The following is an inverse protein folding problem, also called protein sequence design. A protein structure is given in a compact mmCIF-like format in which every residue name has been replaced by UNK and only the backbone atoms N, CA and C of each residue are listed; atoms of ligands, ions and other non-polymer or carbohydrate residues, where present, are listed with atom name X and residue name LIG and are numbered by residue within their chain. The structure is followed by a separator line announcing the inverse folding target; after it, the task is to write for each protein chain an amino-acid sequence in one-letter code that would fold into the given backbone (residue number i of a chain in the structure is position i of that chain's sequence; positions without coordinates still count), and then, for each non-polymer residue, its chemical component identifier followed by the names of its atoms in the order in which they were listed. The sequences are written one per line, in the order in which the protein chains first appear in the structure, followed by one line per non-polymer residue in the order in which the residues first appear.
data_IF_718837824804
#
_entry.id   IF_718837824804
#
_cell.length_a   1.000
_cell.length_b   1.000
_cell.length_c   1.000
_cell.angle_alpha   90.00
_cell.angle_beta   90.00
_cell.angle_gamma   90.00
#
_symmetry.space_group_name_H-M   'P 1'
#
loop_
_entity.id
_entity.type
_entity.pdbx_description
1 polymer ?
#
# COMPACT_ATOMS: atom_id res chain seq x y z
N UNK A 1 -2.55 8.23 14.70
CA UNK A 1 -3.72 8.72 13.54
C UNK A 1 -3.76 7.58 12.90
N UNK A 2 -4.38 8.14 11.89
CA UNK A 2 -4.51 7.37 10.44
C UNK A 2 -4.59 8.36 9.28
N UNK A 3 -3.53 8.22 8.46
CA UNK A 3 -3.29 8.71 7.56
C UNK A 3 -2.84 8.37 6.26
N UNK A 4 -3.88 9.27 5.01
CA UNK A 4 -3.96 9.39 4.22
C UNK A 4 -2.99 9.35 2.87
N UNK A 5 -2.15 8.88 1.72
CA UNK A 5 -1.45 10.12 1.09
C UNK A 5 -1.04 9.12 -0.04
N UNK A 6 -0.68 10.02 -1.25
CA UNK A 6 -0.71 9.59 -2.72
C UNK A 6 0.91 9.14 -2.53
N UNK A 7 1.52 8.31 -3.49
CA UNK A 7 2.99 8.04 -3.54
C UNK A 7 3.66 9.08 -3.82
N UNK A 8 3.56 10.06 -4.52
CA UNK A 8 4.12 11.49 -4.40
C UNK A 8 4.86 12.12 -3.11
N UNK A 9 3.36 12.26 -2.30
CA UNK A 9 3.48 12.46 -1.06
C UNK A 9 4.15 11.76 0.27
N UNK A 10 4.70 10.54 -0.34
CA UNK A 10 4.63 9.65 0.51
C UNK A 10 5.94 9.72 1.61
N UNK A 11 6.64 10.25 0.97
CA UNK A 11 8.29 11.13 1.42
C UNK A 11 8.24 12.05 2.73
N UNK A 12 7.70 13.11 1.89
CA UNK A 12 7.17 14.41 2.41
C UNK A 12 6.31 14.23 3.58
N UNK A 13 5.70 13.11 3.64
CA UNK A 13 4.18 12.68 4.92
C UNK A 13 5.22 12.15 5.90
N UNK A 14 6.00 10.92 5.55
CA UNK A 14 6.56 10.54 6.42
C UNK A 14 7.52 11.14 7.30
N UNK A 15 8.39 12.34 6.43
CA UNK A 15 9.36 12.95 7.08
C UNK A 15 8.80 13.60 8.30
N UNK A 16 7.58 14.31 7.70
CA UNK A 16 7.08 15.11 8.84
C UNK A 16 5.95 14.30 10.16
N UNK A 17 5.58 13.43 9.76
CA UNK A 17 5.11 12.50 10.83
C UNK A 17 6.14 11.49 11.74
N UNK A 18 6.38 10.82 10.79
CA UNK A 18 7.57 10.04 11.34
C UNK A 18 6.56 9.03 11.75
N UNK A 19 5.89 8.05 11.30
CA UNK A 19 5.07 6.61 11.60
C UNK A 19 6.15 5.72 11.46
N UNK A 20 5.49 5.12 12.48
CA UNK A 20 6.24 3.95 12.69
C UNK A 20 5.78 2.62 11.78
N UNK A 21 4.73 2.95 11.51
CA UNK A 21 3.57 2.01 10.82
C UNK A 21 3.11 2.31 9.38
N UNK A 22 3.22 1.54 8.49
CA UNK A 22 3.44 2.35 6.89
C UNK A 22 2.15 0.78 5.95
N UNK A 23 1.46 1.25 5.38
CA UNK A 23 0.83 0.12 4.33
C UNK A 23 1.15 0.86 3.08
N UNK A 24 2.00 0.07 1.99
CA UNK A 24 1.70 0.41 0.69
C UNK A 24 0.52 -0.21 -0.02
N UNK A 25 -0.65 0.07 -0.76
CA UNK A 25 -1.43 -0.09 -1.66
C UNK A 25 -1.28 0.05 -3.22
N UNK A 26 -0.27 -1.07 -3.98
CA UNK A 26 -0.09 -0.54 -4.97
C UNK A 26 -0.30 -1.66 -5.82
N UNK A 27 0.17 -1.47 -6.99
CA UNK A 27 0.50 -2.35 -8.30
C UNK A 27 1.13 -4.09 -8.19
N UNK A 28 0.86 -4.56 -8.33
CA UNK A 28 1.29 -6.35 -8.16
C UNK A 28 2.53 -5.90 -8.39
N UNK A 29 3.60 -6.56 -7.68
CA UNK A 29 4.98 -6.11 -8.39
C UNK A 29 6.06 -4.74 -8.04
N UNK A 30 5.32 -3.99 -7.89
CA UNK A 30 5.95 -2.61 -7.70
C UNK A 30 5.87 -2.55 -5.88
N UNK A 31 7.17 -2.52 -5.72
CA UNK A 31 7.67 -2.15 -4.52
C UNK A 31 8.27 -1.09 -4.01
N UNK A 32 7.61 -0.13 -3.21
CA UNK A 32 7.83 1.10 -3.00
C UNK A 32 9.22 0.81 -1.76
N UNK A 33 9.97 1.75 -1.85
CA UNK A 33 11.28 1.95 -0.96
C UNK A 33 10.29 2.25 0.68
N UNK A 34 11.00 1.78 1.48
CA UNK A 34 10.62 1.54 3.12
C UNK A 34 11.05 3.08 3.53
N UNK A 35 10.39 3.98 4.29
CA UNK A 35 10.85 5.65 4.61
C UNK A 35 11.77 5.08 5.11
N UNK A 36 12.70 6.32 5.64
CA UNK A 36 13.77 5.83 6.77
C UNK A 36 12.67 5.65 8.60
N UNK A 37 11.94 6.25 9.06
CA UNK A 37 11.26 6.20 9.89
C UNK A 37 10.42 5.08 10.24
N UNK A 38 9.86 4.85 9.10
CA UNK A 38 9.20 3.50 9.15
C UNK A 38 9.72 2.43 9.86
N UNK A 39 8.79 1.66 10.57
CA UNK A 39 9.87 0.23 11.46
C UNK A 39 9.02 -0.61 11.21
N UNK A 40 7.70 -0.78 10.82
CA UNK A 40 7.05 -1.35 10.33
C UNK A 40 6.73 -1.00 8.93
N UNK A 41 6.36 -2.24 7.96
CA UNK A 41 6.19 -1.79 6.30
C UNK A 41 5.14 -2.95 5.87
N UNK A 42 3.85 -3.07 5.45
CA UNK A 42 3.35 -3.98 5.06
C UNK A 42 2.95 -3.68 3.63
N UNK A 43 3.10 -4.76 2.12
CA UNK A 43 3.41 -3.99 1.04
C UNK A 43 2.72 -4.88 0.62
N UNK A 44 1.41 -4.42 -0.20
CA UNK A 44 0.32 -5.26 -0.60
C UNK A 44 -0.15 -5.02 -2.05
N UNK A 45 0.09 -5.43 -2.80
CA UNK A 45 -0.07 -5.84 -4.53
C UNK A 45 -1.14 -6.72 -5.17
N UNK A 46 -1.82 -4.97 -5.43
CA UNK A 46 -3.26 -5.22 -5.90
C UNK A 46 -3.90 -4.57 -6.72
N UNK A 47 -4.56 -4.37 -7.82
CA UNK A 47 -5.19 -3.51 -8.35
C UNK A 47 -6.45 -2.75 -8.28
N UNK A 48 -6.59 -1.79 -8.40
CA UNK A 48 -7.67 -0.72 -8.22
C UNK A 48 -8.92 -1.15 -9.01
N UNK A 49 -9.64 -2.36 -8.95
CA UNK A 49 -10.60 -2.63 -10.17
C UNK A 49 -11.28 -3.99 -8.98
N UNK A 50 -12.81 -4.02 -9.49
CA UNK A 50 -13.72 -4.75 -8.80
C UNK A 50 -13.33 -5.99 -9.36
N UNK A 51 -13.04 -6.23 -10.58
CA UNK A 51 -12.45 -7.65 -11.43
C UNK A 51 -11.89 -7.87 -12.68
N UNK A 52 -11.24 -8.78 -13.00
CA UNK A 52 -10.45 -9.21 -13.90
C UNK A 52 -11.81 -8.86 -14.79
N UNK A 53 -10.65 -8.21 -16.35
CA UNK A 53 -11.52 -8.19 -17.39
C UNK A 53 -10.45 -8.06 -18.78
N UNK A 54 -10.44 -8.68 -19.63
CA UNK A 54 -9.25 -8.23 -20.47
C UNK A 54 -9.52 -7.21 -21.50
N UNK A 55 -10.89 -6.31 -21.23
CA UNK A 55 -10.57 -5.54 -21.90
C UNK A 55 -10.00 -4.33 -21.09
N UNK A 56 -9.94 -4.26 -19.67
CA UNK A 56 -9.34 -3.13 -18.92
C UNK A 56 -7.91 -3.79 -18.91
N UNK A 57 -7.19 -2.41 -19.36
CA UNK A 57 -6.07 -1.90 -19.63
C UNK A 57 -5.17 -1.26 -18.21
N UNK A 58 -3.97 -2.17 -17.82
CA UNK A 58 -3.75 -1.56 -16.90
C UNK A 58 -2.68 -1.27 -17.05
N UNK A 59 -2.02 0.33 -16.58
CA UNK A 59 -1.21 0.66 -16.63
C UNK A 59 -0.40 1.03 -15.76
N UNK A 60 1.19 -0.19 -15.87
CA UNK A 60 1.75 -0.32 -14.64
C UNK A 60 3.15 -0.01 -14.99
N UNK A 61 3.90 0.57 -14.00
CA UNK A 61 5.41 1.17 -14.34
C UNK A 61 6.48 -0.37 -14.35
N UNK A 62 5.95 -1.07 -14.03
CA UNK A 62 6.91 -2.46 -13.71
C UNK A 62 6.71 -3.66 -14.46
N UNK A 63 5.61 -3.92 -14.94
CA UNK A 63 5.14 -5.20 -15.89
C UNK A 63 3.69 -4.90 -16.17
N UNK A 64 3.82 -5.69 -17.50
CA UNK A 64 2.01 -5.57 -18.12
C UNK A 64 2.04 -7.16 -18.24
N UNK A 65 2.95 -8.30 -17.73
CA UNK A 65 2.92 -9.45 -17.56
C UNK A 65 2.02 -10.08 -16.47
N UNK A 66 2.14 -9.64 -15.43
CA UNK A 66 1.12 -9.67 -14.05
C UNK A 66 -0.16 -9.74 -14.40
N UNK A 67 -1.04 -10.67 -14.42
CA UNK A 67 -2.49 -11.05 -14.15
C UNK A 67 -3.16 -9.61 -13.37
N UNK A 68 -3.94 -9.32 -13.42
CA UNK A 68 -4.77 -8.56 -13.27
C UNK A 68 -5.32 -9.06 -11.68
N UNK A 69 -5.42 -8.48 -11.09
CA UNK A 69 -5.37 -9.12 -9.33
C UNK A 69 -6.41 -8.16 -8.06
N UNK A 70 -7.79 -7.98 -8.05
CA UNK A 70 -8.73 -7.36 -7.58
C UNK A 70 -8.08 -7.45 -5.73
N UNK A 71 -8.91 -6.69 -5.56
CA UNK A 71 -8.25 -6.58 -3.75
C UNK A 71 -9.15 -8.02 -3.51
N UNK A 72 -8.92 -8.98 -2.00
CA UNK A 72 -9.52 -10.24 -2.02
C UNK A 72 -9.16 -10.76 -0.37
N UNK A 73 -9.81 -11.90 -0.07
CA UNK A 73 -9.25 -11.98 1.41
C UNK A 73 -8.26 -11.81 1.90
N UNK A 74 -7.19 -12.48 0.89
CA UNK A 74 -5.84 -12.68 1.54
C UNK A 74 -4.93 -10.47 2.05
N UNK A 75 -5.59 -10.08 1.12
CA UNK A 75 -5.09 -8.90 1.35
C UNK A 75 -5.56 -8.08 2.77
N UNK A 76 -7.12 -8.66 3.06
CA UNK A 76 -7.58 -8.21 4.30
C UNK A 76 -6.88 -8.79 5.75
N UNK A 77 -6.89 -10.46 5.53
CA UNK A 77 -5.90 -11.24 6.38
C UNK A 77 -4.68 -10.50 6.94
N UNK A 78 -4.21 -10.16 5.62
CA UNK A 78 -2.84 -9.51 5.99
C UNK A 78 -2.77 -8.33 6.72
N UNK A 79 -3.79 -7.10 6.45
CA UNK A 79 -3.90 -6.03 7.21
C UNK A 79 -4.38 -6.16 8.67
N UNK A 80 -5.47 -7.37 8.66
CA UNK A 80 -5.25 -7.60 9.89
C UNK A 80 -4.53 -8.02 10.77
N UNK A 81 -3.60 -8.92 10.54
CA UNK A 81 -2.47 -9.48 10.82
C UNK A 81 -1.43 -8.02 11.20
N UNK A 82 -0.92 -7.34 10.51
CA UNK A 82 -0.34 -6.69 10.69
C UNK A 82 -0.56 -5.89 11.49
N UNK A 83 -1.96 -5.00 11.66
CA UNK A 83 -2.42 -4.13 12.76
C UNK A 83 -2.92 -4.66 13.85
N UNK A 84 -2.62 -5.99 13.87
CA UNK A 84 -3.27 -6.63 15.29
C UNK A 84 -2.12 -6.39 16.41
N UNK A 85 -0.43 -5.99 16.33
CA UNK A 85 0.01 -5.06 17.25
C UNK A 85 0.54 -3.51 17.67
N UNK A 86 -0.77 -3.05 16.41
CA UNK A 86 -0.57 -1.51 16.44
C UNK A 86 -1.23 -0.94 17.11
N UNK A 87 -1.07 0.36 17.94
CA UNK A 87 -1.47 0.48 19.17
C UNK A 87 -1.88 2.32 18.21
N UNK A 88 -3.32 2.84 18.80
CA UNK A 88 -4.34 3.41 18.30
C UNK A 88 -3.21 5.06 18.39
N UNK A 89 -2.45 4.84 19.49
CA UNK A 89 -1.71 6.11 19.50
C UNK A 89 -0.29 6.58 19.12
N UNK A 90 -0.35 5.04 17.80
CA UNK A 90 0.81 5.57 16.90
C UNK A 90 1.09 5.72 15.50
N UNK A 91 1.02 6.71 15.02
CA UNK A 91 0.75 7.09 13.68
C UNK A 91 0.70 5.98 12.39
N UNK A 92 -0.49 5.46 11.67
CA UNK A 92 0.07 4.50 10.74
C UNK A 92 0.04 5.70 9.33
N UNK A 93 0.69 5.47 8.33
CA UNK A 93 0.40 5.66 6.90
C UNK A 93 -0.02 4.97 5.99
N UNK A 94 -1.34 5.22 4.79
CA UNK A 94 -1.56 4.23 4.50
C UNK A 94 -1.34 5.42 2.64
N UNK A 95 -1.16 4.68 1.93
CA UNK A 95 -0.67 4.96 0.41
C UNK A 95 -1.33 4.21 -0.70
N UNK A 96 -1.64 4.82 -1.30
CA UNK A 96 -1.41 4.25 -3.03
C UNK A 96 -0.69 5.22 -3.81
N UNK A 97 -1.23 4.81 -5.48
CA UNK A 97 -0.95 6.11 -6.81
C UNK A 97 -1.33 7.43 -6.28
N UNK A 98 -2.40 7.98 -6.15
CA UNK A 98 -3.51 8.62 -5.91
C UNK A 98 -3.39 9.73 -4.67
#
# INVERSE_FOLDING_TARGET
MIIVCSLSDLVDVCESVKPKYLISVIDPGYEPETPKFVQNHLKLGFDDIVKVSPDNHMFRLNTEEIPQLPPNNSHIDSIEKFTNNWDVSEDIVIHCWC
#
